data_IF_851453444897
#
_entry.id   IF_851453444897
#
_cell.length_a   1.000
_cell.length_b   1.000
_cell.length_c   1.000
_cell.angle_alpha   90.00
_cell.angle_beta   90.00
_cell.angle_gamma   90.00
#
_symmetry.space_group_name_H-M   'P 1'
#
loop_
_entity.id
_entity.type
_entity.pdbx_description
1 polymer ?
#
# COMPACT_ATOMS: atom_id res chain seq x y z
N UNK A 1 1.18 -4.77 22.27
CA UNK A 1 0.28 -4.80 21.37
C UNK A 1 0.69 -3.70 20.42
N UNK A 2 1.09 -4.52 19.29
CA UNK A 2 2.22 -3.21 18.22
C UNK A 2 1.05 -2.82 17.26
N UNK A 3 0.94 -1.63 17.09
CA UNK A 3 -0.22 -0.78 16.01
C UNK A 3 -0.22 -1.86 14.98
N UNK A 4 -1.42 -2.16 14.53
CA UNK A 4 -1.19 -3.37 13.47
C UNK A 4 -2.09 -2.02 12.39
N UNK A 5 -1.25 -1.96 11.79
CA UNK A 5 -1.94 -1.42 10.66
C UNK A 5 -3.02 -1.78 9.38
N UNK A 6 -4.08 -0.72 9.58
CA UNK A 6 -5.07 -2.12 8.29
C UNK A 6 -4.36 -2.09 6.97
N UNK A 7 -4.92 -3.16 6.49
CA UNK A 7 -4.26 -3.63 5.15
C UNK A 7 -5.63 -3.26 4.29
N UNK A 8 -4.82 -2.40 3.08
CA UNK A 8 -6.02 -1.53 1.81
C UNK A 8 -6.60 -2.85 1.19
N UNK A 9 -7.40 -2.73 0.66
CA UNK A 9 -8.52 -3.63 -0.63
C UNK A 9 -8.32 -3.07 -2.19
N UNK A 10 -7.58 -3.67 -2.95
CA UNK A 10 -7.58 -3.29 -4.39
C UNK A 10 -8.50 -3.97 -5.26
N UNK A 11 -8.55 -3.28 -6.40
CA UNK A 11 -9.50 -3.55 -7.92
C UNK A 11 -8.20 -4.56 -8.48
N UNK A 12 -8.34 -5.44 -9.10
CA UNK A 12 -7.24 -6.29 -10.37
C UNK A 12 -7.92 -6.05 -11.74
N UNK A 13 -8.44 -6.10 -11.81
CA UNK A 13 -9.19 -6.33 -13.14
C UNK A 13 -10.19 -5.77 -14.12
N UNK A 14 -10.35 -4.74 -13.57
CA UNK A 14 -11.62 -3.68 -14.13
C UNK A 14 -10.61 -2.24 -14.33
N UNK A 15 -10.66 -1.18 -15.13
CA UNK A 15 -9.75 -0.12 -15.43
C UNK A 15 -9.13 -0.35 -15.89
N UNK A 16 -7.88 0.40 -15.26
CA UNK A 16 -6.22 0.76 -14.98
C UNK A 16 -5.55 -0.53 -14.58
N UNK A 17 -6.73 -1.73 -13.48
CA UNK A 17 -5.76 -2.44 -12.90
C UNK A 17 -6.13 -3.92 -13.61
N UNK A 18 -4.86 -4.51 -13.62
CA UNK A 18 -4.46 -6.11 -14.29
C UNK A 18 -4.06 -7.22 -13.48
N UNK A 19 -3.82 -8.10 -13.54
CA UNK A 19 -3.03 -9.30 -12.95
C UNK A 19 -2.86 -10.27 -14.24
N UNK A 20 -1.75 -10.32 -14.63
CA UNK A 20 -0.91 -11.25 -15.73
C UNK A 20 0.10 -12.36 -15.53
N UNK A 21 0.28 -12.95 -16.31
CA UNK A 21 1.37 -14.10 -15.92
C UNK A 21 1.17 -15.09 -14.83
N UNK A 22 0.50 -15.66 -14.44
CA UNK A 22 -0.03 -16.18 -12.85
C UNK A 22 0.15 -15.35 -11.60
N UNK A 23 0.78 -13.79 -11.80
CA UNK A 23 0.37 -12.93 -10.87
C UNK A 23 -0.67 -13.03 -10.62
N UNK A 24 -1.55 -13.43 -9.11
CA UNK A 24 -2.40 -13.19 -8.94
C UNK A 24 -2.74 -12.39 -7.41
N UNK A 25 -3.77 -12.12 -7.37
CA UNK A 25 -4.25 -11.13 -6.23
C UNK A 25 -5.76 -11.72 -5.34
N UNK A 26 -5.55 -11.98 -4.09
CA UNK A 26 -6.18 -13.53 -3.22
C UNK A 26 -5.98 -12.65 -2.05
N UNK A 27 -7.20 -12.46 -0.99
CA UNK A 27 -7.32 -12.19 0.06
C UNK A 27 -6.49 -10.63 0.53
N UNK A 28 -6.88 -9.25 -0.26
CA UNK A 28 -6.00 -8.11 0.05
C UNK A 28 -4.53 -8.51 -0.46
N UNK A 29 -4.03 -8.93 -0.75
CA UNK A 29 -2.40 -9.86 -1.46
C UNK A 29 -2.09 -9.95 -2.39
N UNK A 30 -0.94 -9.43 -3.40
CA UNK A 30 -0.37 -9.58 -4.29
C UNK A 30 0.33 -10.72 -4.18
N UNK A 31 0.03 -12.29 -5.04
CA UNK A 31 0.94 -13.14 -4.92
C UNK A 31 1.78 -13.50 -5.72
N UNK A 32 3.66 -13.43 -5.15
CA UNK A 32 4.42 -13.83 -5.87
C UNK A 32 4.27 -15.06 -6.44
N UNK A 33 4.41 -14.92 -8.10
CA UNK A 33 3.93 -16.46 -8.81
C UNK A 33 5.45 -17.21 -9.22
N UNK A 34 6.68 -16.84 -8.75
CA UNK A 34 7.90 -17.02 -9.27
C UNK A 34 8.80 -16.00 -8.21
N UNK A 35 9.90 -16.84 -8.20
CA UNK A 35 11.05 -16.00 -7.56
C UNK A 35 11.67 -15.57 -8.53
N UNK A 36 12.73 -13.90 -8.09
CA UNK A 36 12.96 -13.28 -8.56
C UNK A 36 13.18 -11.93 -8.33
N UNK A 37 13.78 -11.08 -8.73
CA UNK A 37 14.05 -9.58 -8.48
C UNK A 37 12.79 -8.91 -9.24
N UNK A 38 11.92 -8.43 -8.04
CA UNK A 38 10.75 -7.73 -8.23
C UNK A 38 11.11 -6.31 -7.87
N UNK A 39 10.37 -5.34 -9.02
CA UNK A 39 10.09 -3.85 -9.12
C UNK A 39 8.80 -3.75 -8.39
N UNK A 40 8.75 -3.69 -6.97
CA UNK A 40 7.41 -3.06 -5.79
C UNK A 40 7.07 -1.35 -6.08
N UNK A 41 5.61 -1.21 -6.02
CA UNK A 41 5.54 -0.02 -6.02
C UNK A 41 4.33 0.21 -5.27
N UNK A 42 4.14 1.09 -4.68
CA UNK A 42 2.45 1.78 -4.35
C UNK A 42 2.61 3.24 -4.09
N UNK A 43 1.23 4.05 -4.84
CA UNK A 43 1.14 5.18 -4.02
C UNK A 43 -0.34 4.77 -3.53
N UNK A 44 -0.25 5.97 -2.08
CA UNK A 44 -1.51 5.58 -1.53
C UNK A 44 -1.91 7.56 -1.42
N UNK A 45 -2.90 8.23 -2.23
CA UNK A 45 -3.15 9.47 -1.95
C UNK A 45 -3.84 9.43 -0.65
N UNK A 46 -3.55 10.29 0.49
CA UNK A 46 -4.80 10.53 1.81
C UNK A 46 -5.40 12.15 1.41
N UNK A 47 -6.66 12.08 2.21
CA UNK A 47 -7.50 13.40 2.26
C UNK A 47 -7.65 14.22 3.03
N UNK A 48 -7.87 14.46 3.65
CA UNK A 48 -8.78 15.34 4.72
C UNK A 48 -9.34 16.71 4.35
N UNK A 49 -11.31 16.78 4.74
CA UNK A 49 -11.58 17.73 5.18
C UNK A 49 -12.13 18.17 6.66
N UNK A 50 -11.33 18.90 7.35
CA UNK A 50 -11.79 19.33 9.08
C UNK A 50 -12.22 20.64 9.02
N UNK A 51 -13.63 21.08 9.18
CA UNK A 51 -13.91 22.46 9.90
C UNK A 51 -13.86 22.00 11.30
N UNK A 52 -13.20 20.96 12.06
CA UNK A 52 -12.99 20.49 13.10
C UNK A 52 -11.77 19.61 13.67
N UNK A 53 -10.95 19.90 14.77
CA UNK A 53 -9.87 19.74 15.47
C UNK A 53 -9.01 18.21 15.22
N UNK A 54 -9.84 16.90 14.23
CA UNK A 54 -9.53 15.85 14.17
C UNK A 54 -8.70 15.41 13.35
N UNK A 55 -7.30 15.79 12.82
CA UNK A 55 -6.56 15.48 11.70
C UNK A 55 -5.14 14.99 12.26
N UNK A 56 -4.86 14.20 11.63
CA UNK A 56 -4.12 13.02 12.16
C UNK A 56 -2.44 13.72 12.19
N UNK A 57 -1.78 13.64 13.27
CA UNK A 57 -0.79 14.18 13.54
C UNK A 57 0.14 13.50 12.32
N UNK A 58 0.25 12.52 11.79
CA UNK A 58 0.92 11.73 10.42
C UNK A 58 0.08 10.81 10.15
N UNK A 59 0.59 10.48 8.65
CA UNK A 59 -0.21 9.72 7.54
C UNK A 59 1.29 7.98 7.39
N UNK A 60 0.82 7.56 7.27
CA UNK A 60 2.00 6.31 7.12
C UNK A 60 1.26 5.63 6.31
N UNK A 61 2.05 5.17 4.92
CA UNK A 61 1.91 3.87 4.17
C UNK A 61 3.39 3.07 4.08
N UNK A 62 3.14 1.62 4.66
CA UNK A 62 3.84 0.49 4.22
C UNK A 62 3.19 -0.45 3.30
N UNK A 63 4.54 -1.08 3.00
CA UNK A 63 4.24 -1.91 1.97
C UNK A 63 4.94 -3.30 2.63
N UNK A 64 4.32 -4.24 2.74
CA UNK A 64 4.01 -5.58 3.78
C UNK A 64 4.50 -7.15 2.63
N UNK A 65 5.69 -7.88 3.29
CA UNK A 65 5.26 -9.01 2.96
C UNK A 65 5.06 -9.98 3.66
N UNK A 66 4.36 -11.13 3.86
CA UNK A 66 4.12 -12.07 4.54
C UNK A 66 4.77 -13.65 3.45
N UNK A 67 5.34 -14.43 4.28
CA UNK A 67 5.75 -15.71 3.91
C UNK A 67 5.06 -16.90 5.00
N UNK A 68 5.04 -18.29 3.43
CA UNK A 68 4.74 -19.24 4.64
C UNK A 68 6.13 -19.84 5.77
N UNK A 69 6.91 -19.41 6.06
CA UNK A 69 8.11 -19.87 6.62
C UNK A 69 8.18 -18.84 7.19
N UNK A 70 7.41 -17.20 7.53
CA UNK A 70 7.75 -16.70 9.04
C UNK A 70 5.80 -16.03 9.21
N UNK A 71 5.58 -16.32 10.21
CA UNK A 71 3.95 -16.00 10.19
C UNK A 71 4.01 -14.54 10.44
N UNK A 72 5.01 -13.71 10.74
CA UNK A 72 4.99 -12.27 11.02
C UNK A 72 5.46 -11.45 9.92
N UNK A 73 4.41 -10.10 9.53
CA UNK A 73 4.48 -9.74 8.54
C UNK A 73 5.90 -8.52 8.29
N UNK A 74 6.78 -8.71 7.34
CA UNK A 74 7.69 -8.26 7.26
C UNK A 74 8.10 -6.99 6.29
N UNK A 75 8.10 -5.38 7.24
CA UNK A 75 8.07 -4.06 6.81
C UNK A 75 8.93 -4.06 5.33
N UNK A 76 8.45 -4.21 4.18
CA UNK A 76 9.92 -4.15 2.98
C UNK A 76 9.94 -2.36 2.55
N UNK A 77 9.08 -1.66 2.62
CA UNK A 77 8.89 -0.05 2.40
C UNK A 77 8.27 0.30 3.34
N UNK A 78 8.84 1.37 3.75
CA UNK A 78 7.71 2.50 4.97
C UNK A 78 7.87 3.93 5.04
N UNK A 79 6.66 5.22 4.32
CA UNK A 79 7.17 6.53 4.83
C UNK A 79 5.86 7.04 5.43
N UNK A 80 6.28 8.38 6.21
CA UNK A 80 5.50 8.67 7.82
C UNK A 80 5.81 10.24 6.89
N UNK A 81 4.82 11.08 6.47
CA UNK A 81 4.54 12.46 6.75
C UNK A 81 3.89 12.62 8.08
N UNK A 82 4.30 13.79 8.59
CA UNK A 82 3.69 14.01 9.50
C UNK A 82 3.01 15.63 9.04
N UNK A 83 1.74 15.70 9.02
CA UNK A 83 0.39 16.73 8.55
C UNK A 83 0.82 18.24 9.52
N UNK A 84 2.21 18.73 9.71
CA UNK A 84 1.70 20.50 10.26
C UNK A 84 0.87 20.88 9.10
N UNK A 85 0.07 22.30 9.96
CA UNK A 85 -0.51 23.08 9.37
C UNK A 85 -1.13 23.38 8.57
N UNK A 86 -2.05 22.38 7.48
CA UNK A 86 -2.38 21.93 6.31
C UNK A 86 -4.05 22.46 6.85
N UNK A 87 -3.98 23.42 5.71
CA UNK A 87 -5.85 23.97 5.43
C UNK A 87 -7.02 22.73 6.15
N UNK A 88 -7.59 23.51 6.04
CA UNK A 88 -8.91 22.86 6.70
C UNK A 88 -9.07 21.15 5.36
N UNK A 89 -8.90 21.55 3.86
CA UNK A 89 -8.77 20.80 3.06
C UNK A 89 -7.21 20.65 2.42
N UNK A 90 -7.47 18.77 2.61
CA UNK A 90 -5.63 18.84 2.08
C UNK A 90 -5.93 17.52 1.59
N UNK A 91 -4.64 17.00 0.90
CA UNK A 91 -4.14 15.54 -0.04
C UNK A 91 -2.78 15.89 -0.24
N UNK A 92 -2.21 14.58 0.17
CA UNK A 92 -0.98 14.03 0.13
C UNK A 92 -0.92 12.61 -0.16
N UNK A 93 -0.49 12.70 -1.64
CA UNK A 93 0.32 11.61 -1.93
C UNK A 93 1.79 10.53 -1.36
N UNK A 94 1.48 9.69 -0.79
CA UNK A 94 2.94 8.81 -0.46
C UNK A 94 3.04 7.83 -1.31
N UNK A 95 4.33 8.17 -2.10
CA UNK A 95 4.92 7.12 -3.57
C UNK A 95 6.04 6.37 -2.52
N UNK A 96 6.36 5.04 -2.90
CA UNK A 96 7.21 4.04 -2.46
C UNK A 96 7.55 3.31 -3.68
N UNK A 97 8.44 2.57 -3.82
CA UNK A 97 8.84 1.91 -5.09
C UNK A 97 10.94 1.38 -4.88
N UNK A 98 10.75 0.04 -4.91
CA UNK A 98 12.46 -0.54 -4.98
C UNK A 98 12.08 -1.88 -5.40
N UNK A 99 13.27 -2.51 -5.99
CA UNK A 99 13.44 -3.23 -6.36
C UNK A 99 13.64 -4.22 -5.47
N UNK A 100 13.28 -5.66 -5.04
CA UNK A 100 13.33 -6.43 -4.33
C UNK A 100 13.40 -7.74 -4.78
N UNK A 101 14.07 -8.72 -4.27
CA UNK A 101 14.13 -9.66 -4.42
C UNK A 101 13.19 -11.01 -3.64
N UNK A 102 12.14 -11.44 -4.13
CA UNK A 102 11.13 -12.18 -3.75
C UNK A 102 10.96 -13.15 -3.83
N UNK A 103 10.38 -14.44 -3.07
CA UNK A 103 10.19 -15.99 -3.22
C UNK A 103 9.06 -16.14 -3.86
N UNK A 104 8.79 -17.42 -4.38
CA UNK A 104 7.41 -17.94 -4.92
C UNK A 104 6.48 -18.19 -3.65
N UNK A 105 5.23 -17.52 -3.84
CA UNK A 105 3.76 -17.28 -2.91
C UNK A 105 4.15 -16.31 -1.70
N UNK A 106 5.00 -15.47 -1.89
CA UNK A 106 5.48 -14.42 -1.13
C UNK A 106 4.06 -13.65 -1.51
N UNK A 107 3.56 -12.78 -0.30
CA UNK A 107 2.09 -12.04 -0.41
C UNK A 107 2.64 -10.86 0.05
N UNK A 108 2.38 -10.33 -0.71
CA UNK A 108 2.54 -8.45 -0.56
C UNK A 108 1.22 -7.70 -0.61
N UNK A 109 1.43 -6.71 0.49
CA UNK A 109 0.25 -5.83 1.12
C UNK A 109 0.39 -4.77 1.44
N UNK A 110 -0.28 -3.81 0.89
CA UNK A 110 -0.15 -2.37 1.62
C UNK A 110 -1.21 -2.06 2.93
N UNK A 111 -0.35 -1.71 3.76
CA UNK A 111 -0.78 -1.25 5.07
C UNK A 111 -1.01 0.29 4.82
N UNK A 112 -2.36 1.09 5.52
CA UNK A 112 -1.98 2.54 6.00
C UNK A 112 -2.40 2.93 7.62
N UNK A 113 -2.03 3.41 7.68
CA UNK A 113 -2.25 4.44 9.22
C UNK A 113 -3.74 4.28 9.73
N UNK A 114 -4.52 5.09 8.80
CA UNK A 114 -6.03 5.09 8.79
C UNK A 114 -6.52 5.11 7.83
N UNK A 115 -7.36 3.71 7.15
CA UNK A 115 -7.61 3.65 6.08
C UNK A 115 -9.13 4.98 6.15
N UNK A 116 -9.67 5.75 6.72
CA UNK A 116 -10.38 6.94 6.40
C UNK A 116 -10.27 8.19 6.08
N UNK A 117 -8.78 8.35 5.59
CA UNK A 117 -8.15 9.11 4.85
C UNK A 117 -7.77 9.27 3.68
N UNK A 118 -7.90 7.59 3.13
CA UNK A 118 -7.46 7.12 1.66
C UNK A 118 -8.43 7.64 0.98
N UNK A 119 -7.72 8.09 -0.13
CA UNK A 119 -8.65 8.96 -1.37
C UNK A 119 -8.67 7.62 -2.71
N UNK A 120 -9.80 7.12 -2.10
CA UNK A 120 -10.46 6.08 -3.08
C UNK A 120 -10.96 6.13 -3.99
N UNK A 121 -10.90 7.34 -4.77
CA UNK A 121 -12.04 7.97 -5.64
C UNK A 121 -11.50 8.11 -6.99
N UNK A 122 -10.30 7.93 -7.18
CA UNK A 122 -9.79 7.66 -8.60
C UNK A 122 -8.68 6.78 -8.87
N UNK A 123 -8.51 5.77 -9.98
CA UNK A 123 -7.68 4.90 -9.53
C UNK A 123 -6.26 5.34 -9.91
N UNK A 124 -5.96 6.74 -10.89
CA UNK A 124 -4.54 6.88 -10.64
C UNK A 124 -3.94 7.96 -9.14
N UNK A 125 -4.83 8.09 -8.58
CA UNK A 125 -4.34 8.64 -6.95
C UNK A 125 -3.92 7.40 -5.53
N UNK A 126 -4.51 6.39 -6.07
CA UNK A 126 -4.13 5.07 -4.99
C UNK A 126 -4.08 4.20 -6.02
N UNK A 127 -2.97 3.48 -5.91
CA UNK A 127 -2.24 1.93 -7.06
C UNK A 127 -1.09 1.24 -5.74
N UNK A 128 -1.54 -0.04 -6.38
CA UNK A 128 -0.31 -0.83 -6.13
C UNK A 128 -0.24 -1.30 -7.18
N UNK A 129 1.35 -2.03 -7.44
CA UNK A 129 1.65 -3.22 -8.29
C UNK A 129 3.03 -3.69 -8.10
N UNK A 130 3.38 -4.59 -8.98
CA UNK A 130 4.82 -4.87 -8.80
C UNK A 130 4.96 -6.04 -10.42
N UNK A 131 6.00 -6.21 -10.84
CA UNK A 131 6.34 -6.85 -12.18
C UNK A 131 8.05 -7.67 -11.57
N UNK A 132 7.98 -8.77 -12.44
CA UNK A 132 9.29 -9.57 -12.36
C UNK A 132 10.09 -8.64 -13.58
N UNK A 133 11.49 -8.33 -13.04
CA UNK A 133 12.88 -7.73 -14.06
C UNK A 133 13.37 -8.81 -15.12
#
# INVERSE_FOLDING_TARGET
MGDQFPVLQWEHERGLAFTKNNMNYTNKSLVIPKAGDYYIYSQVTFRGSTPNHSKPGSITQIITKVTDSYPEPTQLLTATKTLCEMGNNWFQPIYLGAVLFMEEGDRLMVNVSDIQWVDYTKEHKTFFGAFLL
#
